data_IF_878640308725
#
_entry.id   IF_878640308725
#
_cell.length_a   1.000
_cell.length_b   1.000
_cell.length_c   1.000
_cell.angle_alpha   90.00
_cell.angle_beta   90.00
_cell.angle_gamma   90.00
#
_symmetry.space_group_name_H-M   'P 1'
#
loop_
_entity.id
_entity.type
_entity.pdbx_description
1 polymer ?
#
# COMPACT_ATOMS: atom_id res chain seq x y z
N UNK A 1 9.50 13.18 2.16
CA UNK A 1 7.96 13.15 2.89
C UNK A 1 8.52 12.94 3.98
N UNK A 2 7.58 13.73 5.00
CA UNK A 2 7.94 13.61 6.32
C UNK A 2 7.50 12.09 6.94
N UNK A 3 8.06 11.19 7.06
CA UNK A 3 7.41 9.61 7.49
C UNK A 3 7.10 9.59 9.26
N UNK A 4 5.52 9.32 9.01
CA UNK A 4 5.33 9.45 10.74
C UNK A 4 5.70 7.98 11.59
N UNK A 5 7.07 8.34 12.57
CA UNK A 5 7.33 7.38 13.52
C UNK A 5 6.02 6.59 14.16
N UNK A 6 5.06 7.21 14.49
CA UNK A 6 4.95 6.43 15.44
C UNK A 6 2.78 7.22 15.32
N UNK A 7 2.02 5.77 15.30
CA UNK A 7 0.72 5.44 14.80
C UNK A 7 0.09 5.50 16.38
N UNK A 8 -0.95 5.83 16.69
CA UNK A 8 -2.35 5.32 16.94
C UNK A 8 -3.03 4.37 16.46
N UNK A 9 -3.91 3.33 17.75
CA UNK A 9 -4.57 2.39 17.29
C UNK A 9 -5.75 2.91 16.18
N UNK A 10 -6.14 4.06 16.38
CA UNK A 10 -6.96 4.33 15.49
C UNK A 10 -6.35 4.61 14.06
N UNK A 11 -5.38 4.87 13.60
CA UNK A 11 -4.75 4.76 12.53
C UNK A 11 -3.83 3.64 11.85
N UNK A 12 -3.45 2.79 12.89
CA UNK A 12 -2.73 1.71 12.40
C UNK A 12 -4.01 0.74 12.38
N UNK A 13 -5.18 1.25 12.92
CA UNK A 13 -6.70 0.36 12.34
C UNK A 13 -7.13 1.03 10.95
N UNK A 14 -7.32 2.00 10.75
CA UNK A 14 -7.20 2.38 8.81
C UNK A 14 -6.06 1.70 8.44
N UNK A 15 -4.95 1.32 8.38
CA UNK A 15 -3.75 1.37 7.59
C UNK A 15 -3.87 -0.32 7.61
N UNK A 16 -4.42 -1.12 8.48
CA UNK A 16 -4.79 -2.29 8.35
C UNK A 16 -6.13 -2.83 7.97
N UNK A 17 -6.70 -1.57 7.67
CA UNK A 17 -8.04 -2.35 7.35
C UNK A 17 -8.84 -2.91 8.53
N UNK A 18 -8.09 -2.57 9.81
CA UNK A 18 -8.77 -3.95 10.70
C UNK A 18 -9.61 -2.69 11.88
N UNK A 19 -10.59 -3.02 12.33
CA UNK A 19 -11.62 -2.33 13.79
C UNK A 19 -10.28 -1.76 14.35
N UNK A 20 -10.43 -0.84 14.94
CA UNK A 20 -10.07 -0.20 16.35
C UNK A 20 -9.84 -1.18 17.49
N UNK A 21 -10.97 -1.93 17.68
CA UNK A 21 -10.98 -2.93 18.65
C UNK A 21 -10.21 -4.06 18.31
N UNK A 22 -10.14 -4.65 16.88
CA UNK A 22 -9.17 -5.52 16.84
C UNK A 22 -7.68 -5.31 16.97
N UNK A 23 -7.01 -3.91 16.74
CA UNK A 23 -6.00 -3.50 16.61
C UNK A 23 -5.11 -3.81 18.36
N UNK A 24 -6.60 -3.20 18.87
CA UNK A 24 -6.56 -2.77 20.61
C UNK A 24 -6.21 -4.41 21.13
N UNK A 25 -6.95 -5.35 21.34
CA UNK A 25 -6.81 -6.62 21.03
C UNK A 25 -5.20 -7.33 20.47
N UNK A 26 -4.78 -7.05 19.37
CA UNK A 26 -3.72 -7.50 18.53
C UNK A 26 -2.31 -6.56 19.85
N UNK A 27 -2.72 -5.51 20.33
CA UNK A 27 -1.65 -5.13 21.05
C UNK A 27 -1.53 -5.56 22.37
N UNK A 28 -3.07 -5.87 22.62
CA UNK A 28 -2.73 -6.16 24.48
C UNK A 28 -2.31 -7.62 24.41
N UNK A 29 -2.59 -8.68 23.69
CA UNK A 29 -2.17 -9.47 23.46
C UNK A 29 -0.87 -10.14 23.23
N UNK A 30 0.16 -8.72 22.68
CA UNK A 30 1.74 -8.68 22.56
C UNK A 30 1.68 -9.40 20.89
N UNK A 31 0.65 -9.30 20.36
CA UNK A 31 0.83 -9.67 18.68
C UNK A 31 1.27 -8.49 17.80
N UNK A 32 0.42 -7.29 18.49
CA UNK A 32 1.40 -5.98 17.41
C UNK A 32 2.42 -5.32 18.53
N UNK A 33 3.71 -4.92 18.50
CA UNK A 33 4.14 -4.01 19.25
C UNK A 33 3.88 -2.93 19.48
N UNK A 34 4.31 -2.62 20.36
CA UNK A 34 4.74 -0.68 20.96
C UNK A 34 4.50 -0.69 22.49
N UNK A 35 3.68 0.67 22.89
CA UNK A 35 4.10 0.96 23.69
C UNK A 35 2.67 1.90 24.23
N UNK A 36 2.71 2.01 25.92
CA UNK A 36 1.42 2.65 26.44
C UNK A 36 2.13 3.97 26.86
N UNK A 37 1.50 5.14 26.28
CA UNK A 37 2.20 6.71 27.26
C UNK A 37 2.20 6.65 28.56
N UNK A 38 3.28 7.11 29.15
CA UNK A 38 3.08 7.29 30.90
C UNK A 38 1.85 8.27 31.29
N UNK A 39 1.05 7.61 32.43
CA UNK A 39 -0.41 8.54 32.77
C UNK A 39 -1.23 8.56 32.19
N UNK A 40 -1.18 7.62 30.88
CA UNK A 40 -2.46 7.39 30.05
C UNK A 40 -3.08 6.05 29.50
N UNK A 41 -4.33 5.81 29.15
CA UNK A 41 -4.67 4.47 28.41
C UNK A 41 -4.33 4.08 27.21
N UNK A 42 -3.65 5.33 25.77
CA UNK A 42 -3.42 5.77 25.35
C UNK A 42 -2.25 4.46 24.66
N UNK A 43 -2.21 3.51 23.39
CA UNK A 43 -1.34 2.91 23.16
C UNK A 43 -0.25 3.83 21.61
N UNK A 44 1.01 3.44 21.17
CA UNK A 44 1.64 3.82 20.59
C UNK A 44 2.23 2.81 19.84
N UNK A 45 2.30 2.70 18.34
CA UNK A 45 2.67 1.95 17.79
C UNK A 45 3.73 1.86 17.00
N UNK A 46 5.17 2.10 17.13
CA UNK A 46 6.48 2.14 15.94
C UNK A 46 5.87 1.83 14.88
N UNK A 47 6.29 2.59 13.54
CA UNK A 47 6.08 2.19 12.43
C UNK A 47 6.67 0.44 11.79
N UNK A 48 7.79 0.54 12.23
CA UNK A 48 8.25 -0.93 12.18
C UNK A 48 7.67 -2.11 12.52
N UNK A 49 7.52 -1.98 13.72
CA UNK A 49 6.15 -2.81 14.08
C UNK A 49 4.69 -3.02 13.77
N UNK A 50 4.32 -1.40 13.19
CA UNK A 50 3.02 -1.93 12.10
C UNK A 50 3.27 -2.69 10.91
N UNK A 51 4.51 -2.63 10.09
CA UNK A 51 4.96 -3.10 9.05
C UNK A 51 5.08 -4.91 9.25
N UNK A 52 6.03 -5.02 10.16
CA UNK A 52 6.03 -6.77 10.57
C UNK A 52 5.02 -7.02 11.27
N UNK A 53 3.84 -6.28 11.90
CA UNK A 53 2.78 -7.08 12.10
C UNK A 53 1.85 -7.57 10.80
N UNK A 54 1.55 -6.30 9.88
CA UNK A 54 1.25 -6.82 8.42
C UNK A 54 1.59 -7.93 7.75
N UNK A 55 2.59 -8.08 8.04
CA UNK A 55 3.70 -8.85 6.98
C UNK A 55 3.13 -10.50 7.74
N UNK A 56 3.19 -10.28 8.89
CA UNK A 56 2.65 -11.43 9.73
C UNK A 56 1.69 -12.34 9.58
N UNK A 57 0.79 -11.17 9.88
CA UNK A 57 -0.49 -11.57 9.60
C UNK A 57 -1.37 -11.75 8.82
N UNK A 58 -0.54 -11.83 6.98
CA UNK A 58 -0.82 -11.75 5.80
C UNK A 58 -1.90 -10.54 5.51
N UNK A 59 -2.04 -9.39 6.31
CA UNK A 59 -3.18 -8.60 6.06
C UNK A 59 -2.65 -7.59 4.45
N UNK A 60 -3.71 -7.88 3.64
CA UNK A 60 -3.24 -7.26 2.88
C UNK A 60 -3.35 -5.73 2.81
N UNK A 61 -1.95 -5.50 2.18
CA UNK A 61 -1.99 -3.61 2.24
C UNK A 61 -2.96 -2.87 1.26
N UNK A 62 -3.77 -4.25 0.82
CA UNK A 62 -5.00 -2.98 0.00
C UNK A 62 -5.62 -2.06 0.84
N UNK A 63 -5.51 -0.99 0.12
CA UNK A 63 -5.55 0.65 1.13
C UNK A 63 -4.36 1.59 1.03
N UNK A 64 -3.27 1.18 0.67
CA UNK A 64 -2.66 1.62 -0.03
C UNK A 64 -2.52 1.75 -1.84
N UNK A 65 -3.68 1.36 -2.22
CA UNK A 65 -4.14 1.59 -3.47
C UNK A 65 -4.06 2.99 -3.81
N UNK A 66 -3.86 3.94 -2.94
CA UNK A 66 -3.45 5.50 -3.79
C UNK A 66 -1.81 5.15 -3.66
N UNK A 67 -1.07 4.40 -3.56
CA UNK A 67 0.52 4.28 -3.44
C UNK A 67 1.16 3.57 -4.82
N UNK A 68 0.51 2.50 -5.83
CA UNK A 68 0.83 2.05 -6.32
C UNK A 68 0.84 3.06 -7.60
N UNK A 69 1.63 3.78 -8.54
CA UNK A 69 2.20 4.93 -9.79
C UNK A 69 0.70 3.85 -11.11
N UNK A 70 0.32 4.25 -11.07
CA UNK A 70 -0.89 4.11 -12.41
C UNK A 70 -0.31 4.06 -13.81
N UNK A 71 0.68 3.14 -14.37
CA UNK A 71 1.05 3.71 -15.82
C UNK A 71 0.65 3.13 -16.56
N UNK A 72 0.44 3.18 -17.96
CA UNK A 72 0.07 3.06 -19.09
C UNK A 72 0.87 3.04 -20.18
N UNK A 73 1.10 2.06 -20.51
CA UNK A 73 2.40 1.95 -21.71
C UNK A 73 2.09 2.41 -22.93
N UNK A 74 2.28 2.83 -23.56
CA UNK A 74 1.74 2.95 -24.91
C UNK A 74 2.70 3.33 -26.53
N UNK A 75 3.33 1.78 -26.61
CA UNK A 75 3.77 1.70 -27.79
C UNK A 75 3.52 0.34 -28.88
N UNK A 76 3.64 0.68 -30.29
CA UNK A 76 3.52 -0.20 -31.30
C UNK A 76 4.24 -1.08 -31.69
N UNK A 77 5.78 -1.63 -30.99
CA UNK A 77 6.48 -2.30 -31.12
C UNK A 77 6.19 -3.61 -29.33
N UNK A 78 5.98 -4.53 -29.72
CA UNK A 78 5.54 -5.44 -28.47
C UNK A 78 7.19 -5.59 -27.73
N UNK A 79 7.81 -5.81 -28.14
CA UNK A 79 9.29 -6.45 -27.36
C UNK A 79 9.85 -5.12 -26.43
N UNK A 80 9.19 -3.72 -26.39
CA UNK A 80 9.52 -2.66 -26.40
C UNK A 80 8.45 -2.61 -25.01
N UNK A 81 7.04 -2.72 -25.02
CA UNK A 81 6.09 -2.88 -24.14
C UNK A 81 6.36 -3.73 -23.11
N UNK A 82 6.79 -5.28 -23.42
CA UNK A 82 7.17 -6.12 -22.80
C UNK A 82 8.57 -5.39 -21.43
N UNK A 83 9.48 -5.17 -22.24
CA UNK A 83 10.23 -4.61 -21.64
C UNK A 83 10.70 -3.79 -20.47
N UNK A 84 9.20 -3.01 -21.02
CA UNK A 84 8.98 -1.97 -19.62
C UNK A 84 8.01 -2.12 -19.10
N UNK A 85 7.17 -3.44 -19.13
CA UNK A 85 6.38 -3.77 -18.22
C UNK A 85 6.92 -5.01 -17.10
N UNK A 86 7.98 -5.37 -17.61
CA UNK A 86 9.38 -6.24 -16.64
C UNK A 86 9.68 -5.53 -15.65
N UNK A 87 10.11 -4.62 -15.95
CA UNK A 87 11.22 -2.97 -15.67
C UNK A 87 10.08 -2.63 -14.62
N UNK A 88 8.92 -2.10 -14.60
CA UNK A 88 8.02 -1.59 -14.51
C UNK A 88 6.95 -2.39 -12.90
N UNK A 89 6.92 -3.91 -13.36
CA UNK A 89 6.18 -4.66 -12.13
C UNK A 89 7.25 -5.23 -11.25
N UNK A 90 8.14 -5.63 -11.71
CA UNK A 90 9.77 -5.80 -10.75
C UNK A 90 9.86 -4.85 -9.36
N UNK A 91 9.62 -3.20 -9.83
CA UNK A 91 9.53 -2.36 -9.00
C UNK A 91 8.79 -2.84 -7.66
N UNK A 92 7.30 -2.98 -7.90
CA UNK A 92 6.79 -3.92 -7.25
C UNK A 92 5.50 -2.22 -6.40
N UNK A 93 6.18 -1.32 -6.84
CA UNK A 93 5.08 0.04 -6.64
C UNK A 93 4.44 0.55 -8.05
N UNK A 94 4.66 0.16 -9.17
CA UNK A 94 3.53 0.52 -10.38
C UNK A 94 2.42 -0.35 -10.75
N UNK A 95 1.36 0.04 -10.82
CA UNK A 95 0.67 -1.26 -11.40
C UNK A 95 0.48 -0.66 -13.24
N UNK A 96 0.74 -1.98 -13.95
CA UNK A 96 0.90 -1.30 -15.43
C UNK A 96 -0.36 -1.25 -16.00
N UNK A 97 -0.55 -0.87 -16.91
CA UNK A 97 -1.45 -1.42 -18.38
C UNK A 97 -0.59 -0.79 -19.75
N UNK A 98 -1.55 -1.56 -20.67
CA UNK A 98 -0.70 -1.57 -21.64
C UNK A 98 -1.50 -1.14 -22.72
N UNK A 99 -0.94 -0.61 -23.95
CA UNK A 99 -2.17 -0.40 -25.25
C UNK A 99 -0.72 -0.22 -26.70
N UNK A 100 -1.07 -1.23 -27.27
CA UNK A 100 -0.71 -0.90 -28.82
C UNK A 100 -1.19 0.11 -29.75
N UNK A 101 -1.99 1.03 -29.48
CA UNK A 101 -2.65 2.02 -30.52
C UNK A 101 -2.83 3.16 -29.78
N UNK A 102 -2.63 3.99 -29.90
CA UNK A 102 -3.15 5.36 -29.43
C UNK A 102 -4.89 5.75 -29.28
N UNK A 103 -5.60 4.64 -29.99
CA UNK A 103 -7.35 4.90 -30.03
C UNK A 103 -7.19 4.11 -28.42
N UNK A 104 -6.61 2.84 -28.94
CA UNK A 104 -7.00 1.65 -27.12
C UNK A 104 -6.09 2.45 -26.17
N UNK A 105 -4.91 3.18 -26.19
CA UNK A 105 -4.40 3.93 -25.15
C UNK A 105 -5.69 5.41 -24.51
N UNK A 106 -6.61 5.56 -25.70
CA UNK A 106 -7.35 6.90 -24.90
C UNK A 106 -8.50 6.10 -24.38
N UNK A 107 -9.06 5.09 -24.91
CA UNK A 107 -10.00 3.80 -24.20
C UNK A 107 -9.69 4.02 -22.57
N UNK A 108 -8.59 3.27 -22.75
CA UNK A 108 -7.93 2.60 -21.61
C UNK A 108 -7.64 3.68 -20.01
N UNK A 109 -7.27 5.01 -20.70
CA UNK A 109 -6.86 6.05 -20.08
C UNK A 109 -8.07 6.60 -19.16
N UNK A 110 -9.50 6.53 -19.04
CA UNK A 110 -10.68 7.00 -19.06
C UNK A 110 -11.14 5.88 -17.62
N UNK A 111 -10.95 4.61 -18.31
CA UNK A 111 -10.92 3.36 -17.01
C UNK A 111 -9.29 3.63 -16.03
N UNK A 112 -8.62 3.26 -16.68
CA UNK A 112 -7.38 2.83 -15.71
C UNK A 112 -7.27 4.17 -15.06
N UNK A 113 -7.08 5.72 -15.63
CA UNK A 113 -6.81 6.73 -14.83
C UNK A 113 -5.49 6.62 -14.14
N UNK A 114 -4.48 6.77 -15.22
CA UNK A 114 -2.89 6.33 -15.26
C UNK A 114 -2.50 8.34 -14.26
N UNK A 115 -1.84 7.98 -13.86
CA UNK A 115 -1.14 9.70 -12.81
C UNK A 115 0.09 9.41 -12.37
#
# INVERSE_FOLDING_TARGET
MNQKAVFTTGEAAKICKLSQQTIIRCFDNGQLKGFRVPGSKFRRIPRDALLQFIKENNIPMDGLEGDKIRVLVVDDDPEIVELFVDALEADGRFEVATAQTGYDAGLLTQQFRPG
#
